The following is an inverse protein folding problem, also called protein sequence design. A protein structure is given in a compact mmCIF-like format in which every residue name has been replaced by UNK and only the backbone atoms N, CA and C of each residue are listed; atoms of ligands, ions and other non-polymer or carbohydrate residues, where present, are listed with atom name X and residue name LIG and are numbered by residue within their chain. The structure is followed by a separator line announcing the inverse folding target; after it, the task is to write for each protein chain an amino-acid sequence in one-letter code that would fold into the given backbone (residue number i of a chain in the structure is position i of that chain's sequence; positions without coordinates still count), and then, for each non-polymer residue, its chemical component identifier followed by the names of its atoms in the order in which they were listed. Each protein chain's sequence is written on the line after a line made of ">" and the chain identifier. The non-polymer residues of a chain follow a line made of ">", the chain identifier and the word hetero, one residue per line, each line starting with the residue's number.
data_IF_604964546757
#
_entry.id   IF_604964546757
#
_cell.length_a   1.000
_cell.length_b   1.000
_cell.length_c   1.000
_cell.angle_alpha   90.00
_cell.angle_beta   90.00
_cell.angle_gamma   90.00
#
_symmetry.space_group_name_H-M   'P 1'
#
loop_
_entity.id
_entity.type
_entity.pdbx_description
1 polymer ?
#
# COMPACT_ATOMS: atom_id res chain seq x y z
N UNK A 1 -34.53 14.77 11.01
CA UNK A 1 -32.65 14.69 11.40
C UNK A 1 -31.73 13.27 10.52
N UNK A 2 -32.64 11.84 10.51
CA UNK A 2 -32.42 11.24 9.46
C UNK A 2 -31.94 11.60 7.64
N UNK A 3 -32.15 12.54 7.48
CA UNK A 3 -32.35 12.72 6.12
C UNK A 3 -30.84 13.61 6.00
N UNK A 4 -30.65 14.40 6.88
CA UNK A 4 -29.43 15.42 7.35
C UNK A 4 -27.96 14.28 7.80
N UNK A 5 -28.29 13.19 7.80
CA UNK A 5 -27.07 12.15 8.68
C UNK A 5 -26.88 11.53 7.09
N UNK A 6 -27.76 10.89 6.29
CA UNK A 6 -28.05 10.77 5.25
C UNK A 6 -27.01 11.31 4.30
N UNK A 7 -27.15 12.75 3.84
CA UNK A 7 -26.96 13.83 2.94
C UNK A 7 -25.17 13.94 3.38
N UNK A 8 -25.42 13.77 4.90
CA UNK A 8 -23.79 13.92 5.08
C UNK A 8 -22.81 12.79 4.98
N UNK A 9 -23.35 11.52 5.12
CA UNK A 9 -22.59 10.39 4.48
C UNK A 9 -22.31 10.17 3.45
N UNK A 10 -23.14 10.70 2.06
CA UNK A 10 -23.02 11.38 1.20
C UNK A 10 -22.00 12.35 0.51
N UNK A 11 -22.02 13.24 1.18
CA UNK A 11 -20.90 14.37 0.41
C UNK A 11 -19.72 13.90 1.14
N UNK A 12 -19.37 13.14 2.37
CA UNK A 12 -18.27 13.08 2.84
C UNK A 12 -17.41 11.87 1.93
N UNK A 13 -18.69 10.65 1.54
CA UNK A 13 -17.81 10.12 0.13
C UNK A 13 -17.48 10.64 -1.33
N UNK A 14 -18.43 11.88 -1.64
CA UNK A 14 -17.91 12.03 -3.03
C UNK A 14 -16.60 13.00 -2.51
N UNK A 15 -16.39 13.33 -1.62
CA UNK A 15 -15.02 14.39 -1.07
C UNK A 15 -13.77 13.28 -1.16
N UNK A 16 -13.92 12.11 -0.77
CA UNK A 16 -12.68 11.35 -0.93
C UNK A 16 -12.87 10.64 -2.57
N UNK A 17 -14.03 10.56 -2.79
CA UNK A 17 -14.07 9.70 -4.43
C UNK A 17 -13.23 10.47 -5.63
N UNK A 18 -13.66 11.93 -5.55
CA UNK A 18 -12.79 13.10 -5.99
C UNK A 18 -11.10 13.03 -5.67
N UNK A 19 -11.02 12.48 -5.00
CA UNK A 19 -9.52 12.83 -4.21
C UNK A 19 -8.75 11.70 -4.95
N UNK A 20 -9.32 11.02 -5.55
CA UNK A 20 -8.88 9.82 -5.78
C UNK A 20 -8.50 9.90 -7.41
N UNK A 21 -9.12 10.15 -8.00
CA UNK A 21 -9.54 10.79 -9.49
C UNK A 21 -8.06 10.79 -10.13
N UNK A 22 -7.40 12.01 -9.91
CA UNK A 22 -6.10 11.71 -10.45
C UNK A 22 -4.70 10.71 -10.24
N UNK A 23 -4.93 10.28 -8.70
CA UNK A 23 -3.98 9.35 -8.83
C UNK A 23 -4.44 7.90 -9.54
N UNK A 24 -5.95 7.36 -9.81
CA UNK A 24 -6.41 6.76 -9.90
C UNK A 24 -5.79 6.82 -11.86
N UNK A 25 -6.24 7.79 -12.31
CA UNK A 25 -6.29 8.28 -13.67
C UNK A 25 -4.42 8.15 -13.89
N UNK A 26 -3.75 8.11 -13.28
CA UNK A 26 -1.96 8.32 -13.28
C UNK A 26 -1.31 9.16 -14.44
N UNK A 27 -0.11 8.74 -15.04
CA UNK A 27 0.10 9.30 -16.33
C UNK A 27 -0.59 9.23 -17.67
N UNK A 28 -1.78 7.91 -17.91
CA UNK A 28 -2.24 7.73 -19.00
C UNK A 28 -2.56 8.32 -19.55
N UNK A 29 -2.24 8.71 -20.91
CA UNK A 29 -2.87 9.41 -21.83
C UNK A 29 -4.80 8.71 -22.21
N UNK A 30 -5.56 9.26 -21.62
CA UNK A 30 -6.72 8.17 -21.78
C UNK A 30 -8.09 8.72 -22.50
N UNK A 31 -7.54 9.80 -23.62
CA UNK A 31 -8.16 9.96 -24.23
C UNK A 31 -9.50 10.73 -23.80
N UNK A 32 -10.84 10.54 -24.48
CA UNK A 32 -12.19 11.04 -23.56
C UNK A 32 -12.30 10.13 -22.42
N UNK A 33 -12.68 10.59 -21.32
CA UNK A 33 -13.41 9.85 -20.28
C UNK A 33 -14.80 9.44 -20.83
N UNK A 34 -15.13 10.45 -21.85
CA UNK A 34 -16.96 9.60 -22.13
C UNK A 34 -17.04 8.52 -22.94
N UNK A 35 -16.01 8.19 -23.11
CA UNK A 35 -15.67 7.36 -24.46
C UNK A 35 -16.16 5.70 -23.83
N UNK A 36 -16.76 4.68 -24.16
CA UNK A 36 -16.93 3.39 -23.83
C UNK A 36 -15.27 2.33 -23.52
N UNK A 37 -15.52 2.10 -22.20
CA UNK A 37 -13.99 1.66 -21.64
C UNK A 37 -13.79 0.37 -21.88
N UNK A 38 -13.05 0.06 -22.30
CA UNK A 38 -12.31 -1.80 -22.77
C UNK A 38 -12.10 -2.29 -21.89
N UNK A 39 -11.47 -3.60 -22.44
CA UNK A 39 -11.10 -4.66 -21.25
C UNK A 39 -9.58 -4.05 -20.64
N UNK A 40 -9.17 -3.54 -21.22
CA UNK A 40 -7.32 -2.91 -21.06
C UNK A 40 -7.26 -1.83 -20.55
N UNK A 41 -8.36 -0.49 -20.81
CA UNK A 41 -9.17 0.94 -19.63
C UNK A 41 -9.19 0.03 -17.99
N UNK A 42 -10.23 -1.21 -17.93
CA UNK A 42 -10.20 -1.85 -17.09
C UNK A 42 -9.32 -2.08 -16.21
N UNK A 43 -8.34 -2.87 -16.92
CA UNK A 43 -7.17 -3.70 -16.39
C UNK A 43 -6.09 -2.89 -15.61
N UNK A 44 -5.84 -1.18 -16.86
CA UNK A 44 -5.24 -0.64 -15.88
C UNK A 44 -5.63 0.30 -14.71
N UNK A 45 -6.83 0.74 -14.83
CA UNK A 45 -7.56 1.60 -13.76
C UNK A 45 -7.27 0.49 -12.40
N UNK A 46 -7.56 -0.90 -12.44
CA UNK A 46 -7.97 -1.99 -11.60
C UNK A 46 -6.47 -2.45 -10.90
N UNK A 47 -5.14 -2.54 -11.73
CA UNK A 47 -3.50 -2.22 -11.10
C UNK A 47 -3.89 -0.92 -10.65
N UNK A 48 -4.22 0.33 -11.45
CA UNK A 48 -4.11 1.18 -10.48
C UNK A 48 -4.16 1.81 -9.04
N UNK A 49 -5.40 0.88 -8.86
CA UNK A 49 -5.96 1.18 -7.42
C UNK A 49 -5.90 -0.12 -6.35
N UNK A 50 -5.06 -1.53 -7.24
CA UNK A 50 -4.18 -2.16 -6.24
C UNK A 50 -2.94 -1.47 -5.78
N UNK A 51 -2.27 -0.66 -6.85
CA UNK A 51 -0.94 -0.40 -6.45
C UNK A 51 -1.30 1.07 -5.23
N UNK A 52 -2.46 1.85 -5.41
CA UNK A 52 -2.99 2.58 -4.26
C UNK A 52 -3.31 2.01 -2.63
N UNK A 53 -3.81 0.93 -3.28
CA UNK A 53 -4.27 0.29 -1.53
C UNK A 53 -3.19 -0.76 -1.00
N UNK A 54 -2.83 -1.42 -1.85
CA UNK A 54 -1.81 -2.61 -1.98
C UNK A 54 -0.19 -1.97 -2.47
N UNK A 55 0.62 -1.13 -2.59
CA UNK A 55 1.89 -0.77 -3.16
C UNK A 55 2.73 -1.89 -2.27
N UNK A 56 3.52 -2.61 -3.27
CA UNK A 56 4.26 -3.45 -3.58
C UNK A 56 4.32 -4.68 -2.92
N UNK A 57 2.81 -5.57 -3.23
CA UNK A 57 2.50 -6.30 -2.87
C UNK A 57 2.93 -7.82 -3.63
N UNK A 58 2.69 -8.72 -3.20
CA UNK A 58 3.63 -9.69 -3.62
C UNK A 58 2.77 -10.67 -4.43
N UNK A 59 3.33 -11.60 -5.91
CA UNK A 59 2.94 -12.56 -5.90
C UNK A 59 1.91 -13.67 -5.25
N UNK A 60 0.58 -13.30 -5.60
CA UNK A 60 -0.01 -14.39 -5.01
C UNK A 60 -0.23 -15.61 -5.34
N UNK A 61 0.10 -16.45 -6.45
CA UNK A 61 -0.24 -17.09 -7.37
C UNK A 61 0.72 -16.88 -8.92
N UNK A 62 0.94 -18.12 -9.39
CA UNK A 62 1.46 -18.30 -10.55
C UNK A 62 0.80 -18.48 -11.56
N UNK A 63 0.59 -17.58 -12.54
CA UNK A 63 -0.43 -17.34 -13.26
C UNK A 63 0.06 -16.47 -14.58
N UNK A 64 0.03 -17.06 -15.91
CA UNK A 64 0.09 -16.41 -16.83
C UNK A 64 -0.45 -15.16 -17.58
N UNK A 65 -0.48 -14.32 -18.04
CA UNK A 65 -1.60 -13.59 -18.63
C UNK A 65 -1.89 -14.02 -20.24
N UNK A 66 -3.51 -13.24 -20.50
CA UNK A 66 -4.14 -14.11 -21.54
C UNK A 66 -3.19 -12.83 -22.73
N UNK A 67 -2.65 -12.44 -22.41
CA UNK A 67 -1.72 -11.49 -23.66
C UNK A 67 -0.53 -11.90 -24.14
N UNK A 68 0.13 -11.71 -24.93
CA UNK A 68 1.68 -11.48 -25.73
C UNK A 68 2.25 -10.61 -24.80
N UNK A 69 3.58 -11.49 -24.56
CA UNK A 69 4.77 -10.62 -23.48
C UNK A 69 5.41 -9.27 -24.45
N UNK A 70 4.70 -9.02 -25.71
CA UNK A 70 5.40 -7.82 -26.79
C UNK A 70 4.12 -6.78 -26.24
N UNK A 71 3.04 -7.42 -25.87
CA UNK A 71 1.81 -6.15 -25.57
C UNK A 71 2.01 -5.25 -24.43
N UNK A 72 2.21 -3.98 -24.74
CA UNK A 72 2.61 -2.99 -23.88
C UNK A 72 1.61 -3.14 -22.44
N UNK A 73 0.42 -3.87 -22.49
CA UNK A 73 -0.71 -4.16 -21.22
C UNK A 73 -0.16 -5.44 -20.85
N UNK A 74 0.59 -5.85 -21.06
CA UNK A 74 1.33 -7.53 -20.87
C UNK A 74 1.38 -7.55 -19.37
N UNK A 75 2.35 -6.52 -18.56
CA UNK A 75 2.73 -6.50 -17.18
C UNK A 75 1.85 -6.14 -16.25
N UNK A 76 1.02 -5.24 -17.45
CA UNK A 76 -0.24 -5.10 -15.97
C UNK A 76 -1.25 -6.09 -15.88
N UNK A 77 -1.88 -6.63 -17.00
CA UNK A 77 -2.57 -8.15 -17.24
C UNK A 77 -2.14 -9.18 -16.45
N UNK A 78 -0.88 -9.67 -16.85
CA UNK A 78 -0.13 -10.43 -15.39
C UNK A 78 -0.39 -10.37 -14.25
N UNK A 79 -0.02 -8.91 -13.61
CA UNK A 79 0.34 -8.35 -12.34
C UNK A 79 -1.70 -8.85 -11.77
N UNK A 80 -2.40 -8.12 -12.22
CA UNK A 80 -4.04 -8.83 -12.29
C UNK A 80 -4.40 -10.41 -12.00
N UNK A 81 -3.82 -11.27 -12.81
CA UNK A 81 -3.90 -12.56 -13.31
C UNK A 81 -3.21 -13.00 -11.76
N UNK A 82 -2.11 -12.57 -11.54
CA UNK A 82 -1.11 -13.14 -10.61
C UNK A 82 -2.08 -12.95 -9.07
N UNK A 83 -2.68 -11.92 -9.17
CA UNK A 83 -3.34 -11.84 -7.90
C UNK A 83 -4.99 -12.37 -7.79
N UNK A 84 -5.34 -12.70 -9.08
CA UNK A 84 -6.65 -13.36 -9.09
C UNK A 84 -7.70 -12.46 -9.37
N UNK A 85 -7.38 -11.48 -9.99
CA UNK A 85 -8.44 -9.99 -10.48
C UNK A 85 -9.29 -10.28 -11.66
N UNK A 86 -8.40 -11.19 -12.36
CA UNK A 86 -8.71 -11.29 -13.61
C UNK A 86 -9.84 -12.52 -13.99
N UNK A 87 -11.37 -12.09 -14.14
CA UNK A 87 -11.78 -13.69 -14.64
C UNK A 87 -11.76 -14.28 -15.96
N UNK A 88 -11.93 -15.62 -16.20
CA UNK A 88 -11.52 -16.03 -17.29
C UNK A 88 -12.00 -15.58 -19.13
N UNK A 89 -13.10 -14.68 -18.73
CA UNK A 89 -14.32 -14.21 -20.01
C UNK A 89 -13.71 -13.02 -20.23
N UNK A 90 -12.42 -12.43 -19.73
CA UNK A 90 -11.60 -11.21 -19.74
C UNK A 90 -11.28 -10.99 -20.83
N UNK A 91 -11.70 -10.09 -21.51
CA UNK A 91 -11.14 -9.67 -22.84
C UNK A 91 -10.41 -8.45 -23.22
N UNK A 92 -9.42 -8.01 -24.05
CA UNK A 92 -8.95 -6.76 -24.01
C UNK A 92 -9.48 -5.93 -24.94
N UNK A 93 -10.14 -5.57 -25.79
CA UNK A 93 -11.10 -5.20 -26.65
C UNK A 93 -12.72 -4.81 -25.86
N UNK A 94 -12.78 -5.62 -25.31
CA UNK A 94 -14.45 -5.40 -24.56
C UNK A 94 -14.21 -5.84 -23.36
N UNK A 95 -15.64 -4.92 -22.93
CA UNK A 95 -15.78 -5.10 -21.30
C UNK A 95 -17.30 -5.30 -20.98
N UNK A 96 -17.66 -6.32 -20.60
CA UNK A 96 -18.75 -6.90 -20.44
C UNK A 96 -18.91 -6.56 -19.00
N UNK A 97 -19.86 -5.93 -19.02
CA UNK A 97 -20.54 -5.52 -17.03
C UNK A 97 -20.16 -6.62 -16.24
N UNK A 98 -20.87 -7.46 -16.70
CA UNK A 98 -20.35 -8.88 -15.59
C UNK A 98 -18.91 -9.04 -15.71
N UNK A 99 -18.14 -9.03 -16.46
CA UNK A 99 -16.69 -8.87 -16.32
C UNK A 99 -15.82 -8.26 -15.25
N UNK A 100 -16.43 -6.56 -15.65
CA UNK A 100 -15.89 -5.83 -14.51
C UNK A 100 -16.79 -5.60 -13.00
N UNK A 101 -17.95 -6.25 -13.11
CA UNK A 101 -18.62 -6.33 -12.21
C UNK A 101 -17.88 -7.41 -11.01
N UNK A 102 -17.53 -8.50 -11.72
CA UNK A 102 -16.32 -9.76 -11.12
C UNK A 102 -15.24 -9.08 -10.59
N UNK A 103 -14.23 -8.19 -11.73
CA UNK A 103 -12.81 -8.00 -11.24
C UNK A 103 -13.18 -7.15 -10.12
N UNK A 104 -14.35 -6.67 -10.09
CA UNK A 104 -14.41 -5.19 -8.62
C UNK A 104 -14.66 -6.21 -7.87
N UNK A 105 -15.73 -7.05 -7.92
CA UNK A 105 -15.90 -7.85 -6.52
C UNK A 105 -15.19 -8.42 -6.11
N UNK A 106 -14.03 -9.04 -6.82
CA UNK A 106 -12.83 -9.71 -6.59
C UNK A 106 -11.62 -8.72 -5.34
N UNK A 107 -11.83 -7.47 -5.99
CA UNK A 107 -11.13 -6.47 -5.39
C UNK A 107 -11.65 -6.27 -4.28
N UNK A 108 -12.69 -6.06 -3.93
CA UNK A 108 -13.68 -5.91 -2.67
C UNK A 108 -13.67 -6.85 -1.71
N UNK A 109 -14.16 -8.46 -1.90
CA UNK A 109 -13.60 -9.23 -1.33
C UNK A 109 -12.55 -9.42 -0.18
N UNK A 110 -11.44 -8.90 -0.78
CA UNK A 110 -9.72 -8.41 -0.25
C UNK A 110 -10.57 -7.91 0.98
N UNK A 111 -11.39 -7.14 1.39
CA UNK A 111 -11.68 -6.21 2.34
C UNK A 111 -12.70 -6.60 3.04
N UNK A 112 -13.31 -7.24 2.70
CA UNK A 112 -14.43 -7.62 3.45
C UNK A 112 -15.17 -6.55 2.76
N UNK A 113 -15.27 -6.11 1.88
CA UNK A 113 -16.54 -5.14 1.29
C UNK A 113 -17.27 -5.53 0.10
N UNK A 114 -18.76 -5.00 0.17
CA UNK A 114 -19.75 -5.29 -1.27
C UNK A 114 -19.47 -4.03 -2.07
N UNK A 115 -19.74 -3.84 -3.29
CA UNK A 115 -20.12 -3.11 -4.35
C UNK A 115 -20.84 -3.75 -5.24
N UNK A 116 -22.13 -2.96 -5.51
CA UNK A 116 -22.85 -3.21 -6.67
C UNK A 116 -22.84 -2.44 -8.05
N UNK A 117 -21.99 -2.36 -8.59
CA UNK A 117 -21.71 -1.50 -10.11
C UNK A 117 -23.17 -1.01 -10.51
N UNK A 118 -23.39 0.57 -10.91
CA UNK A 118 -24.58 0.88 -11.18
C UNK A 118 -24.87 1.60 -12.62
N UNK A 119 -23.51 1.54 -13.30
CA UNK A 119 -24.04 2.00 -14.80
C UNK A 119 -24.21 0.81 -15.92
N UNK A 120 -24.89 2.34 -17.02
CA UNK A 120 -24.93 1.71 -18.04
C UNK A 120 -24.37 0.87 -18.79
N UNK A 121 -24.78 0.44 -19.92
CA UNK A 121 -24.54 -0.82 -21.22
C UNK A 121 -23.97 -0.26 -22.01
N UNK A 122 -22.86 -0.12 -22.96
CA UNK A 122 -21.27 -0.38 -21.91
C UNK A 122 -21.40 0.82 -21.46
N UNK A 123 -20.15 0.30 -20.26
CA UNK A 123 -19.48 1.80 -19.51
C UNK A 123 -18.16 2.53 -19.68
N UNK A 124 -18.77 3.70 -19.54
CA UNK A 124 -17.52 4.70 -19.78
C UNK A 124 -16.62 4.66 -18.44
N UNK A 125 -15.52 5.62 -19.53
CA UNK A 125 -13.85 5.15 -18.47
C UNK A 125 -14.10 5.97 -17.43
N UNK A 126 -14.59 7.40 -17.04
CA UNK A 126 -15.01 8.02 -16.36
C UNK A 126 -15.86 7.26 -15.17
N UNK A 127 -16.95 6.09 -15.68
CA UNK A 127 -17.73 5.09 -14.53
C UNK A 127 -16.62 4.29 -13.88
N UNK A 128 -15.95 3.85 -14.60
CA UNK A 128 -15.07 2.88 -13.52
C UNK A 128 -14.00 3.28 -12.85
N UNK A 129 -13.07 4.94 -13.50
CA UNK A 129 -12.87 5.32 -12.46
C UNK A 129 -13.72 5.00 -11.31
N UNK A 130 -15.00 6.30 -10.83
CA UNK A 130 -15.74 6.63 -10.12
C UNK A 130 -16.20 5.97 -9.62
N UNK A 131 -16.20 4.38 -9.80
CA UNK A 131 -16.24 2.94 -9.05
C UNK A 131 -15.27 2.55 -8.03
N UNK A 132 -14.10 2.58 -8.71
CA UNK A 132 -13.14 2.14 -7.81
C UNK A 132 -12.85 3.20 -7.10
N UNK A 133 -12.56 4.70 -7.29
CA UNK A 133 -12.97 5.69 -6.43
C UNK A 133 -13.59 5.50 -4.91
N UNK A 134 -15.02 4.93 -5.45
CA UNK A 134 -15.86 4.25 -4.07
C UNK A 134 -15.46 3.46 -3.68
N UNK A 135 -15.04 2.18 -4.51
CA UNK A 135 -14.44 1.48 -3.46
C UNK A 135 -13.01 1.67 -2.38
N UNK A 136 -11.94 2.38 -3.00
CA UNK A 136 -11.43 3.14 -2.16
C UNK A 136 -11.84 3.61 -0.54
N UNK A 137 -12.66 4.79 -1.30
CA UNK A 137 -13.32 5.06 0.10
C UNK A 137 -13.86 4.74 1.00
N UNK A 138 -14.27 3.14 0.73
CA UNK A 138 -15.15 2.91 1.84
C UNK A 138 -14.10 1.48 2.21
N UNK A 139 -13.05 1.23 1.77
CA UNK A 139 -11.46 0.68 2.09
C UNK A 139 -10.81 1.18 2.84
N UNK A 140 -10.51 2.64 2.45
CA UNK A 140 -9.30 3.20 2.90
C UNK A 140 -9.49 3.08 4.84
N UNK A 141 -11.06 2.91 5.24
CA UNK A 141 -10.99 3.16 6.75
C UNK A 141 -10.58 1.80 7.42
N UNK A 142 -10.73 0.81 6.59
CA UNK A 142 -9.97 -1.03 7.23
C UNK A 142 -8.88 -0.65 6.71
N UNK A 143 -8.10 -0.36 6.51
CA UNK A 143 -6.34 -0.64 6.21
C UNK A 143 -5.67 -0.17 7.37
N UNK A 144 -5.80 0.93 7.78
CA UNK A 144 -5.39 1.67 9.47
C UNK A 144 -4.16 1.27 9.44
N UNK A 145 -3.38 1.66 8.64
CA UNK A 145 -1.58 2.03 8.25
C UNK A 145 -0.86 2.52 9.41
N UNK A 146 0.00 2.22 9.99
CA UNK A 146 1.11 2.89 10.89
C UNK A 146 2.39 2.90 10.23
N UNK A 147 2.45 4.57 10.63
CA UNK A 147 3.74 4.89 9.97
C UNK A 147 4.92 4.56 11.58
N UNK A 148 5.93 3.91 10.70
CA UNK A 148 7.10 3.51 11.35
C UNK A 148 8.25 4.84 11.02
N UNK A 149 8.71 5.80 11.33
CA UNK A 149 9.42 6.75 11.12
C UNK A 149 11.08 6.82 12.20
N UNK A 150 11.74 6.28 11.53
CA UNK A 150 13.01 5.93 12.51
C UNK A 150 14.36 6.90 12.49
N UNK A 151 14.53 7.44 13.45
CA UNK A 151 15.77 8.52 13.11
C UNK A 151 17.15 7.81 13.64
N UNK A 152 18.23 8.76 12.93
CA UNK A 152 19.29 8.52 12.68
C UNK A 152 19.94 8.30 14.56
N UNK A 153 20.83 7.41 14.64
CA UNK A 153 21.22 7.20 16.39
C UNK A 153 21.90 8.09 16.72
N UNK A 154 23.08 8.71 16.15
CA UNK A 154 24.04 10.02 15.60
C UNK A 154 23.32 11.64 15.95
N UNK A 155 22.54 11.58 15.16
CA UNK A 155 21.40 12.96 14.72
C UNK A 155 19.83 12.44 14.66
N UNK A 156 19.49 12.49 15.71
CA UNK A 156 17.80 12.80 16.07
C UNK A 156 16.76 13.33 15.52
N UNK A 157 17.27 14.65 14.75
CA UNK A 157 16.38 15.58 14.00
C UNK A 157 16.99 14.66 12.25
N UNK A 158 17.63 13.95 11.94
CA UNK A 158 17.32 13.21 10.80
C UNK A 158 16.62 12.55 10.55
N UNK A 159 16.04 12.01 9.30
CA UNK A 159 15.03 10.29 9.24
C UNK A 159 16.51 9.77 8.88
N UNK A 160 16.50 8.40 9.36
CA UNK A 160 17.14 7.37 9.21
C UNK A 160 16.57 6.05 8.05
N UNK A 161 14.91 5.96 8.11
CA UNK A 161 14.45 5.19 7.63
C UNK A 161 12.94 5.68 8.06
N UNK A 162 12.10 5.40 7.30
CA UNK A 162 10.43 5.66 7.18
C UNK A 162 10.14 4.10 6.57
N UNK A 163 8.96 3.91 7.15
CA UNK A 163 8.24 2.81 6.83
C UNK A 163 6.42 2.55 6.78
N UNK A 164 5.71 1.57 6.35
CA UNK A 164 3.92 1.75 6.39
C UNK A 164 4.29 0.81 7.18
N UNK A 165 3.74 -0.10 8.41
CA UNK A 165 3.49 -1.33 8.55
C UNK A 165 1.85 -1.69 8.37
N UNK A 166 1.80 -2.38 7.81
CA UNK A 166 0.91 -3.10 7.35
C UNK A 166 -0.23 -4.07 7.39
N UNK A 167 -0.91 -4.17 8.58
CA UNK A 167 -1.21 -5.71 9.18
C UNK A 167 -2.76 -5.73 8.99
N UNK A 168 -3.59 -4.96 8.67
CA UNK A 168 -4.93 -5.16 8.31
C UNK A 168 -4.93 -4.78 6.96
N UNK A 169 -4.05 -6.17 5.78
CA UNK A 169 -3.78 -5.97 4.96
C UNK A 169 -4.51 -7.59 4.37
N UNK A 170 -4.41 -7.75 2.60
CA UNK A 170 -4.51 -9.55 2.40
C UNK A 170 -3.19 -9.97 2.41
N UNK A 171 -2.04 -8.94 2.66
CA UNK A 171 -0.73 -9.59 2.60
C UNK A 171 -0.06 -8.80 3.82
N UNK A 172 0.20 -8.95 4.99
CA UNK A 172 0.55 -8.27 6.15
C UNK A 172 2.27 -8.09 6.15
N UNK A 173 2.70 -6.65 5.86
CA UNK A 173 3.68 -6.61 5.52
C UNK A 173 4.19 -5.38 6.34
N UNK A 174 5.51 -5.12 6.59
CA UNK A 174 6.55 -3.88 6.17
C UNK A 174 6.93 -3.38 5.30
N UNK A 175 6.69 -1.80 4.59
CA UNK A 175 6.64 -1.26 3.49
C UNK A 175 7.62 -0.32 3.51
N UNK A 176 8.96 -0.64 3.38
CA UNK A 176 10.02 0.51 3.40
C UNK A 176 9.95 1.18 2.50
N UNK A 177 10.10 2.61 2.02
CA UNK A 177 10.09 3.38 1.71
C UNK A 177 11.48 4.28 1.44
N UNK A 178 12.32 4.70 0.29
CA UNK A 178 13.28 5.55 -0.05
C UNK A 178 13.19 7.02 0.56
N UNK A 179 13.56 7.24 1.54
CA UNK A 179 12.83 8.94 1.96
C UNK A 179 13.86 9.41 0.64
N UNK A 180 13.49 10.83 -0.41
CA UNK A 180 13.85 11.15 -0.86
C UNK A 180 14.89 12.59 -0.75
N UNK A 181 15.78 11.49 -0.36
CA UNK A 181 17.08 12.63 0.11
C UNK A 181 17.51 13.17 -0.60
N UNK A 182 17.69 13.08 -2.02
CA UNK A 182 18.23 13.74 -3.19
C UNK A 182 17.19 14.64 -3.59
N UNK A 183 16.52 15.22 -3.14
CA UNK A 183 15.84 16.65 -2.93
C UNK A 183 15.13 17.32 -2.09
N UNK A 184 16.14 16.29 -0.54
CA UNK A 184 15.23 16.53 1.09
C UNK A 184 16.43 16.95 1.86
N UNK A 185 17.28 16.87 1.08
CA UNK A 185 18.80 17.01 2.30
C UNK A 185 18.59 18.25 3.05
N UNK A 186 17.69 19.14 2.88
CA UNK A 186 17.76 19.94 4.17
C UNK A 186 15.92 20.36 4.79
N UNK A 187 15.02 19.34 3.79
CA UNK A 187 13.72 19.74 4.46
C UNK A 187 12.43 18.86 5.38
N UNK A 188 13.34 17.40 5.51
CA UNK A 188 12.55 16.75 6.31
C UNK A 188 13.54 16.38 7.62
N UNK A 189 13.00 17.75 8.50
CA UNK A 189 13.58 17.81 9.69
C UNK A 189 12.67 17.44 10.65
N UNK A 190 12.95 16.55 11.56
CA UNK A 190 12.09 15.83 12.58
C UNK A 190 11.88 17.10 13.72
N UNK A 191 12.39 18.46 13.08
CA UNK A 191 12.15 19.54 14.09
C UNK A 191 10.77 19.66 14.20
N UNK A 192 9.74 19.97 12.77
CA UNK A 192 8.63 19.84 12.32
C UNK A 192 7.83 18.77 13.93
N UNK A 193 8.15 17.72 14.27
CA UNK A 193 7.48 16.84 14.42
C UNK A 193 7.27 15.39 13.25
N UNK A 194 7.18 14.30 13.79
CA UNK A 194 6.96 12.86 13.13
C UNK A 194 5.52 13.64 11.48
N UNK A 195 4.33 14.23 12.41
CA UNK A 195 3.83 14.55 11.70
C UNK A 195 3.70 15.69 10.48
N UNK A 196 4.87 15.28 10.29
CA UNK A 196 5.71 16.32 8.64
C UNK A 196 5.94 15.39 7.83
N UNK A 197 5.83 14.35 8.58
CA UNK A 197 6.39 13.16 7.61
C UNK A 197 5.29 12.61 6.55
N UNK A 198 3.93 12.29 7.80
CA UNK A 198 3.27 11.43 7.41
C UNK A 198 2.35 11.75 5.91
N UNK A 199 2.27 13.16 5.35
CA UNK A 199 1.62 12.87 4.14
C UNK A 199 2.78 12.75 3.29
N UNK A 200 3.88 12.20 3.22
CA UNK A 200 4.89 11.40 2.15
C UNK A 200 4.85 9.95 2.19
N UNK A 201 3.95 9.72 3.35
CA UNK A 201 4.03 8.18 3.26
C UNK A 201 1.92 7.80 2.55
N UNK A 202 1.28 8.98 2.62
CA UNK A 202 0.02 8.51 2.79
C UNK A 202 -0.17 9.13 0.76
N UNK A 203 -1.55 8.59 0.68
CA UNK A 203 -2.12 8.07 -0.76
C UNK A 203 -3.23 8.96 -0.91
N UNK A 204 -4.24 8.55 -1.66
CA UNK A 204 -5.46 9.42 -1.91
C UNK A 204 -6.23 8.01 -1.06
N UNK A 205 -5.69 6.78 -1.20
CA UNK A 205 -6.21 5.24 -0.60
C UNK A 205 -5.85 5.31 0.58
N UNK A 206 -4.60 6.39 1.31
CA UNK A 206 -3.96 5.53 2.69
C UNK A 206 -3.88 6.80 3.19
N UNK A 207 -4.46 7.02 4.09
CA UNK A 207 -4.36 8.31 4.95
C UNK A 207 -3.64 7.97 6.04
N UNK A 208 -2.12 8.30 6.36
CA UNK A 208 -1.36 7.86 7.44
C UNK A 208 -1.95 8.82 8.54
N UNK A 209 -2.35 8.43 9.57
CA UNK A 209 -2.29 9.34 10.69
C UNK A 209 -1.67 8.75 12.12
N UNK A 210 -1.79 7.69 12.33
CA UNK A 210 -0.99 6.37 13.04
C UNK A 210 0.69 6.89 12.78
N UNK A 211 1.73 6.62 13.93
CA UNK A 211 3.19 6.39 13.55
C UNK A 211 3.54 6.08 15.38
N UNK A 212 4.51 5.33 14.87
CA UNK A 212 5.97 4.99 16.09
C UNK A 212 7.01 5.85 15.49
N UNK A 213 7.67 6.26 16.64
CA UNK A 213 8.46 7.08 16.25
C UNK A 213 9.98 6.41 17.47
N UNK A 214 10.93 6.28 16.69
CA UNK A 214 12.23 5.98 17.27
C UNK A 214 13.42 5.95 16.83
N UNK A 215 14.63 5.83 17.55
CA UNK A 215 16.30 5.33 17.07
C UNK A 215 16.07 4.48 16.05
N UNK A 216 16.44 4.39 14.89
CA UNK A 216 16.84 3.11 14.29
C UNK A 216 17.18 2.02 14.75
N UNK A 217 17.91 1.84 15.67
CA UNK A 217 18.14 0.19 16.29
C UNK A 217 16.96 -0.01 17.22
N UNK A 218 16.39 0.95 17.50
CA UNK A 218 14.96 0.63 18.35
C UNK A 218 14.36 0.57 17.40
N UNK A 219 13.78 0.90 16.65
CA UNK A 219 12.65 0.67 15.37
C UNK A 219 12.91 -0.70 14.72
N UNK A 220 14.22 -0.98 14.39
CA UNK A 220 14.63 -2.74 14.51
C UNK A 220 14.36 -3.76 15.32
N UNK A 221 14.58 -3.27 16.44
CA UNK A 221 14.36 -4.18 17.60
C UNK A 221 12.69 -4.57 17.55
N UNK A 222 12.06 -3.30 17.09
CA UNK A 222 10.16 -3.95 16.86
C UNK A 222 9.98 -5.16 16.39
N UNK A 223 11.05 -5.28 15.28
CA UNK A 223 10.50 -6.81 14.22
C UNK A 223 11.47 -7.94 15.06
N UNK A 224 12.57 -7.52 15.13
CA UNK A 224 13.94 -8.76 15.31
C UNK A 224 14.17 -8.99 16.88
N UNK A 225 13.75 -8.43 17.90
CA UNK A 225 13.56 -8.34 18.91
C UNK A 225 14.45 -9.28 20.10
N UNK A 226 14.20 -10.58 19.22
CA UNK A 226 14.79 -12.18 19.87
C UNK A 226 15.87 -12.67 19.08
N UNK A 227 16.14 -11.78 17.95
CA UNK A 227 17.47 -12.34 17.20
C UNK A 227 17.04 -13.84 16.31
N UNK A 228 15.84 -14.29 16.81
CA UNK A 228 15.21 -15.50 16.09
C UNK A 228 13.76 -15.41 14.37
N UNK A 229 14.35 -13.81 14.43
CA UNK A 229 12.92 -13.48 13.50
C UNK A 229 14.20 -13.32 12.38
N UNK A 230 14.12 -13.36 11.02
CA UNK A 230 15.07 -13.42 10.25
C UNK A 230 13.98 -12.04 9.13
N UNK A 231 14.98 -11.39 8.73
CA UNK A 231 13.90 -10.72 7.54
C UNK A 231 14.11 -10.87 6.02
N UNK A 232 12.91 -10.80 5.64
CA UNK A 232 12.80 -11.34 3.78
C UNK A 232 12.48 -10.19 3.18
N UNK A 233 12.91 -9.69 2.58
CA UNK A 233 12.20 -8.55 1.21
C UNK A 233 11.69 -9.72 0.16
N UNK A 234 10.28 -9.62 -0.02
CA UNK A 234 9.13 -10.18 -0.44
C UNK A 234 8.86 -9.81 -2.15
N UNK A 235 9.22 -8.24 -2.35
CA UNK A 235 8.88 -7.58 -3.09
C UNK A 235 9.42 -6.43 -3.17
N UNK A 236 9.96 -5.78 -4.29
CA UNK A 236 11.06 -4.66 -4.71
C UNK A 236 10.03 -3.56 -5.96
N UNK A 237 10.35 -2.42 -5.22
CA UNK A 237 9.54 -1.11 -7.01
C UNK A 237 11.24 -0.84 -7.61
N UNK A 238 11.35 -1.31 -8.68
CA UNK A 238 10.52 -2.18 -9.46
C UNK A 238 10.80 -3.77 -9.01
N UNK A 239 9.65 -4.19 -9.48
CA UNK A 239 9.41 -5.83 -8.85
C UNK A 239 10.61 -6.61 -9.08
N UNK A 240 10.53 -7.39 -8.30
CA UNK A 240 11.56 -8.72 -8.23
C UNK A 240 10.82 -9.90 -7.96
N UNK A 241 11.26 -10.80 -8.66
CA UNK A 241 10.18 -12.20 -9.08
C UNK A 241 10.64 -13.24 -7.51
N UNK A 242 11.73 -13.10 -6.77
CA UNK A 242 12.46 -14.13 -5.95
C UNK A 242 12.67 -13.29 -4.58
N UNK A 243 11.80 -13.77 -3.94
CA UNK A 243 12.42 -13.29 -2.29
C UNK A 243 13.90 -13.25 -1.82
N UNK A 244 14.23 -12.31 -1.02
CA UNK A 244 15.28 -11.99 -0.99
C UNK A 244 15.98 -11.73 0.37
N UNK A 245 16.52 -13.49 1.14
CA UNK A 245 16.82 -13.22 2.45
C UNK A 245 17.95 -11.90 2.84
N UNK A 246 17.62 -11.25 3.98
CA UNK A 246 18.38 -10.48 3.74
C UNK A 246 19.57 -11.12 5.32
N UNK A 247 21.04 -11.02 4.96
CA UNK A 247 21.97 -11.47 6.12
C UNK A 247 21.65 -11.17 7.41
N UNK A 248 22.19 -11.60 8.17
CA UNK A 248 21.89 -11.29 9.81
C UNK A 248 23.24 -10.35 9.99
N UNK A 249 22.40 -9.23 10.57
CA UNK A 249 23.07 -8.05 11.40
C UNK A 249 23.16 -7.23 10.10
N UNK A 250 22.91 -7.44 8.75
CA UNK A 250 22.70 -6.28 7.75
C UNK A 250 21.30 -5.54 7.28
N UNK A 251 20.46 -5.70 8.52
CA UNK A 251 19.08 -5.68 8.03
C UNK A 251 18.52 -3.61 8.18
N UNK A 252 19.73 -3.42 9.15
CA UNK A 252 19.51 -1.70 9.19
C UNK A 252 19.94 -1.14 7.94
N UNK A 253 21.18 -1.82 7.39
CA UNK A 253 21.57 -0.97 6.11
C UNK A 253 20.89 -1.42 4.70
N UNK A 254 19.39 -2.55 5.32
CA UNK A 254 18.39 -2.66 4.11
C UNK A 254 17.33 -1.77 4.42
N UNK A 255 17.23 -1.54 5.58
CA UNK A 255 15.81 -0.30 6.12
C UNK A 255 16.32 1.04 6.02
N UNK A 256 17.78 1.31 5.81
CA UNK A 256 17.93 2.72 5.75
C UNK A 256 18.70 2.93 4.03
N UNK A 257 18.42 1.77 3.07
CA UNK A 257 18.62 2.26 1.64
C UNK A 257 20.56 2.25 1.60
N UNK A 258 21.27 1.52 2.56
CA UNK A 258 22.61 2.10 2.18
C UNK A 258 23.25 0.84 1.83
N UNK A 259 22.51 -0.58 1.42
CA UNK A 259 22.79 -1.53 1.03
C UNK A 259 22.77 -1.68 -0.48
N UNK A 260 24.16 -2.10 -1.05
CA UNK A 260 24.16 -1.99 -2.31
C UNK A 260 23.12 -2.92 -3.69
N UNK A 261 22.82 -3.59 -2.23
CA UNK A 261 21.40 -4.48 -3.51
C UNK A 261 20.23 -3.61 -3.32
N UNK A 262 20.28 -2.20 -3.28
CA UNK A 262 18.87 -1.86 -2.96
C UNK A 262 18.64 -0.01 -4.06
N UNK A 263 20.14 -0.09 -4.58
CA UNK A 263 20.65 0.68 -5.67
C UNK A 263 19.50 0.63 -7.23
N UNK A 264 18.78 1.77 -7.19
CA UNK A 264 17.73 1.79 -7.97
C UNK A 264 16.28 1.84 -7.43
N UNK A 265 16.43 0.95 -6.63
CA UNK A 265 14.81 0.64 -5.79
C UNK A 265 14.62 1.96 -5.08
N UNK A 266 13.12 2.08 -4.93
CA UNK A 266 12.06 3.02 -4.41
C UNK A 266 11.46 2.43 -2.93
N UNK A 267 11.03 1.42 -2.71
CA UNK A 267 10.54 1.07 -2.12
C UNK A 267 10.77 -0.56 -2.29
N UNK A 268 10.55 -1.50 -0.70
CA UNK A 268 10.22 -2.54 -0.89
C UNK A 268 9.31 -2.87 0.27
N UNK A 269 8.70 -4.15 -0.30
CA UNK A 269 8.29 -4.90 0.99
C UNK A 269 9.02 -5.39 1.94
N UNK A 270 9.05 -5.90 3.36
CA UNK A 270 9.76 -6.64 3.68
C UNK A 270 8.49 -7.51 5.33
N UNK A 271 8.86 -8.97 5.00
CA UNK A 271 8.43 -9.92 6.10
C UNK A 271 9.51 -10.29 7.24
N UNK A 272 9.11 -10.21 8.39
CA UNK A 272 10.41 -11.22 9.43
C UNK A 272 9.14 -12.78 9.62
N UNK A 273 10.43 -13.46 9.31
CA UNK A 273 10.19 -14.55 9.72
C UNK A 273 10.82 -15.45 10.95
N UNK A 274 9.63 -15.43 11.80
CA UNK A 274 10.41 -16.52 13.38
C UNK A 274 9.33 -16.01 14.38
N UNK A 275 9.32 -16.02 15.58
CA UNK A 275 8.62 -15.43 16.46
C UNK A 275 8.54 -14.15 16.61
N UNK A 276 7.26 -13.40 16.42
CA UNK A 276 7.42 -12.31 16.97
C UNK A 276 7.51 -11.80 18.60
N UNK A 277 8.07 -10.40 18.67
CA UNK A 277 8.05 -10.07 19.74
C UNK A 277 7.48 -10.44 21.11
N UNK A 278 7.68 -10.94 21.81
CA UNK A 278 7.39 -11.17 23.57
C UNK A 278 6.25 -9.85 24.06
N UNK A 279 5.27 -9.98 25.02
CA UNK A 279 4.62 -8.96 25.53
C UNK A 279 5.88 -8.39 26.29
N UNK A 280 6.75 -9.05 27.43
CA UNK A 280 7.78 -8.39 27.97
C UNK A 280 8.74 -7.54 27.21
N UNK A 281 9.02 -7.82 25.72
CA UNK A 281 9.66 -7.35 24.88
C UNK A 281 9.11 -6.05 24.37
N UNK A 282 7.83 -5.95 24.05
CA UNK A 282 7.13 -4.95 23.55
C UNK A 282 7.21 -3.52 24.56
N UNK A 283 6.54 -4.42 26.27
CA UNK A 283 6.97 -3.32 27.72
C UNK A 283 8.09 -2.83 27.69
N UNK A 284 8.88 -3.47 27.34
CA UNK A 284 10.57 -2.68 27.26
C UNK A 284 10.80 -2.06 26.56
N UNK A 285 10.01 -1.96 25.15
CA UNK A 285 10.63 -1.29 23.84
C UNK A 285 9.79 0.40 24.38
N UNK A 286 8.58 0.16 24.73
CA UNK A 286 7.29 1.36 24.76
C UNK A 286 7.97 3.00 25.48
N UNK A 287 8.93 2.79 26.35
CA UNK A 287 9.17 3.84 27.07
C UNK A 287 10.43 4.36 25.84
N UNK A 288 10.31 4.19 24.83
CA UNK A 288 11.90 3.98 23.73
C UNK A 288 11.22 4.85 22.71
N UNK A 289 9.63 4.48 22.85
CA UNK A 289 8.89 4.86 21.23
C UNK A 289 8.27 6.57 22.07
N UNK A 290 7.87 7.20 20.75
CA UNK A 290 6.94 7.89 20.42
C UNK A 290 6.16 7.99 19.63
N UNK A 291 4.94 8.16 20.01
CA UNK A 291 3.58 7.89 19.46
C UNK A 291 2.37 8.65 19.81
N UNK A 292 1.36 8.52 18.59
CA UNK A 292 0.00 9.15 18.95
C UNK A 292 -0.85 8.35 19.31
N UNK A 293 -0.51 6.89 19.24
CA UNK A 293 -1.27 5.57 20.00
C UNK A 293 -1.46 5.36 20.67
N UNK A 294 -2.41 4.34 21.54
CA UNK A 294 -2.99 4.27 22.98
C UNK A 294 -1.99 3.06 23.31
N UNK A 295 -1.24 2.97 24.27
CA UNK A 295 -0.58 1.66 24.74
C UNK A 295 -1.19 0.23 24.41
N UNK A 296 -2.76 0.34 24.83
CA UNK A 296 -3.04 -1.23 24.35
C UNK A 296 -3.02 -1.13 22.74
N UNK A 297 -3.67 0.02 22.21
CA UNK A 297 -3.09 -0.21 20.49
C UNK A 297 -2.41 -0.34 19.90
N UNK A 298 -1.11 -0.02 20.37
CA UNK A 298 0.32 -0.34 20.26
C UNK A 298 0.47 -1.97 20.67
N UNK A 299 0.51 -2.73 21.94
CA UNK A 299 0.54 -3.71 21.88
C UNK A 299 -0.01 -5.05 20.92
N UNK A 300 -1.19 -4.27 20.67
CA UNK A 300 -2.67 -5.23 20.21
C UNK A 300 -1.82 -5.16 18.53
N UNK A 301 -1.57 -3.91 18.01
CA UNK A 301 -0.63 -3.50 16.60
C UNK A 301 0.46 -4.62 16.72
N UNK A 302 1.61 -4.29 17.38
CA UNK A 302 2.99 -5.02 17.64
C UNK A 302 2.85 -6.70 17.73
N UNK A 303 1.75 -7.00 18.36
CA UNK A 303 1.62 -8.47 18.64
C UNK A 303 0.49 -9.02 17.52
N UNK A 304 -0.29 -8.20 16.97
CA UNK A 304 -1.23 -8.63 16.01
C UNK A 304 -0.27 -9.66 14.63
N UNK A 305 -0.10 -10.75 14.40
CA UNK A 305 0.37 -11.29 13.13
C UNK A 305 0.33 -10.82 11.71
#
# INVERSE_FOLDING_TARGET
>A
MRVLLALALLVAGWGVAQRCLPELRGDTDLGSLSQPASGRDAARYLRRAVELLEPVLPQLASAAAPLSPEDPDYETVRLLAQHRLLPAEWQPEALPVTVWREMLGRLAAWYGVSIAPTFAVPPTRWQLLSELSLLIARVGPSLKPVALVASDEHNRQRVAFWALIRNDSVYPRLIVVRPPFDRLRETVSLQRGVAAVLPYLSTCANEVRRYIFAPAPIARRLFLANNEARMVIVELEPSSLEPWYVPEGEELAYLTFEHAALDGYQRFAALFIGPGPSLPTVLRLLPQLRTNMGPREIIDFVMSP
#
